data_IF_948174904684
#
_entry.id   IF_948174904684
#
_cell.length_a   1.000
_cell.length_b   1.000
_cell.length_c   1.000
_cell.angle_alpha   90.00
_cell.angle_beta   90.00
_cell.angle_gamma   90.00
#
_symmetry.space_group_name_H-M   'P 1'
#
loop_
_entity.id
_entity.type
_entity.pdbx_description
1 polymer ?
#
# COMPACT_ATOMS: atom_id res chain seq x y z
N UNK A 1 -9.51 -12.12 -8.18
CA UNK A 1 -8.67 -10.98 -8.89
C UNK A 1 -7.77 -11.25 -9.42
N UNK A 2 -6.69 -10.18 -10.61
CA UNK A 2 -5.46 -10.54 -11.20
C UNK A 2 -4.84 -9.81 -10.53
N UNK A 3 -3.74 -9.11 -9.67
CA UNK A 3 -3.09 -7.97 -9.65
C UNK A 3 -2.01 -7.79 -10.41
N UNK A 4 -1.53 -6.82 -10.30
CA UNK A 4 -0.84 -6.47 -11.22
C UNK A 4 1.06 -6.29 -10.08
N UNK A 5 1.89 -6.04 -10.61
CA UNK A 5 3.19 -6.55 -10.43
C UNK A 5 3.57 -5.18 -9.26
N UNK A 6 4.16 -4.75 -8.63
CA UNK A 6 4.89 -3.34 -8.36
C UNK A 6 6.05 -2.83 -9.02
N UNK A 7 6.48 -3.22 -10.40
CA UNK A 7 6.90 -2.61 -11.63
C UNK A 7 6.14 -1.98 -12.06
N UNK A 8 4.97 -2.60 -12.58
CA UNK A 8 3.96 -2.48 -13.47
C UNK A 8 3.17 -0.86 -12.98
N UNK A 9 3.19 -0.93 -11.83
CA UNK A 9 2.91 0.14 -10.73
C UNK A 9 3.50 1.31 -11.14
N UNK A 10 5.27 1.26 -10.96
CA UNK A 10 5.67 2.07 -10.79
C UNK A 10 6.18 2.89 -12.45
N UNK A 11 6.03 2.11 -13.49
CA UNK A 11 6.41 2.04 -15.27
C UNK A 11 4.56 2.84 -15.22
N UNK A 12 3.65 2.65 -14.44
CA UNK A 12 2.42 3.59 -14.99
C UNK A 12 2.81 4.96 -14.23
N UNK A 13 3.10 5.25 -13.18
CA UNK A 13 3.08 6.66 -12.31
C UNK A 13 4.15 7.13 -12.25
N UNK A 14 5.39 6.81 -12.84
CA UNK A 14 6.57 7.69 -12.56
C UNK A 14 6.29 8.57 -14.26
N UNK A 15 6.62 10.13 -13.74
CA UNK A 15 6.58 11.00 -15.10
C UNK A 15 4.86 11.51 -14.34
N UNK A 16 4.13 10.84 -13.33
CA UNK A 16 2.96 11.49 -13.24
C UNK A 16 2.74 12.64 -11.69
N UNK A 17 2.26 13.87 -11.84
CA UNK A 17 2.27 14.81 -10.93
C UNK A 17 1.02 14.64 -9.82
N UNK A 18 1.36 14.67 -8.59
CA UNK A 18 0.33 14.91 -7.10
C UNK A 18 -0.12 15.82 -7.50
N UNK A 19 -1.78 16.02 -8.07
CA UNK A 19 -2.25 17.21 -7.76
C UNK A 19 -3.35 17.69 -6.45
N UNK A 20 -3.67 16.89 -6.25
CA UNK A 20 -4.66 16.59 -4.76
C UNK A 20 -4.65 15.58 -4.12
N UNK A 21 -4.70 15.22 -2.47
CA UNK A 21 -4.69 14.50 -1.53
C UNK A 21 -5.76 14.52 -0.77
N UNK A 22 -6.03 13.38 -0.08
CA UNK A 22 -6.17 12.96 1.08
C UNK A 22 -5.87 11.72 1.57
N UNK A 23 -6.39 11.33 3.29
CA UNK A 23 -5.58 10.22 3.59
C UNK A 23 -6.45 8.81 2.67
N UNK A 24 -7.13 8.95 2.36
CA UNK A 24 -7.84 7.35 2.05
C UNK A 24 -7.09 7.74 -0.06
N UNK A 25 -6.49 8.84 -0.60
CA UNK A 25 -6.44 8.88 -2.08
C UNK A 25 -5.22 10.09 -2.19
N UNK A 26 -5.02 9.31 -3.82
CA UNK A 26 -3.76 10.39 -4.22
C UNK A 26 -4.62 11.01 -5.60
N UNK A 27 -4.80 11.90 -6.37
CA UNK A 27 -4.96 12.39 -7.82
C UNK A 27 -4.04 12.93 -8.08
N UNK A 28 -3.89 12.07 -9.18
CA UNK A 28 -2.94 12.69 -10.48
C UNK A 28 -3.15 14.17 -11.66
N UNK A 29 -2.21 14.60 -11.71
CA UNK A 29 -2.21 15.23 -13.15
C UNK A 29 -3.43 15.09 -14.50
N UNK A 30 -3.24 14.22 -14.71
CA UNK A 30 -4.15 12.93 -15.58
C UNK A 30 -5.23 12.19 -15.85
N UNK A 31 -5.83 12.88 -14.09
CA UNK A 31 -6.88 12.72 -13.73
C UNK A 31 -7.13 11.03 -13.17
N UNK A 32 -6.10 10.27 -12.79
CA UNK A 32 -5.88 9.14 -12.23
C UNK A 32 -5.93 9.08 -11.17
N UNK A 33 -6.58 8.22 -10.49
CA UNK A 33 -6.80 8.29 -8.58
C UNK A 33 -5.95 6.88 -8.18
N UNK A 34 -5.24 7.25 -7.09
CA UNK A 34 -5.06 6.14 -6.04
C UNK A 34 -5.27 6.15 -4.93
N UNK A 35 -6.04 4.93 -4.97
CA UNK A 35 -6.76 4.46 -3.65
C UNK A 35 -6.34 3.04 -2.99
N UNK A 36 -6.40 2.95 -1.57
CA UNK A 36 -6.04 2.11 -1.07
C UNK A 36 -7.29 1.30 -0.01
N UNK A 37 -7.31 0.08 -1.01
CA UNK A 37 -8.55 -0.76 -0.40
C UNK A 37 -7.84 -2.11 -0.11
N UNK A 38 -8.60 -2.95 1.01
CA UNK A 38 -8.99 -5.04 1.23
C UNK A 38 -9.42 -5.24 -0.05
N UNK A 39 -9.39 -6.11 -0.62
CA UNK A 39 -9.54 -6.45 -2.01
C UNK A 39 -9.98 -8.30 -1.60
N UNK A 40 -9.05 -8.67 -0.89
CA UNK A 40 -9.65 -10.07 -0.11
C UNK A 40 -9.29 -10.40 1.33
N UNK A 41 -10.01 -11.13 2.00
CA UNK A 41 -9.94 -11.03 3.36
C UNK A 41 -10.79 -12.52 3.87
N UNK A 42 -10.33 -12.86 5.18
CA UNK A 42 -11.35 -13.97 5.58
C UNK A 42 -11.95 -13.74 7.32
N UNK A 43 -13.06 -13.85 7.21
CA UNK A 43 -13.87 -13.58 8.57
C UNK A 43 -13.69 -12.35 9.10
N UNK A 44 -12.70 -12.55 10.64
CA UNK A 44 -12.00 -11.15 11.27
C UNK A 44 -10.71 -10.50 10.47
N UNK A 45 -10.29 -11.47 9.58
CA UNK A 45 -8.91 -10.77 9.48
C UNK A 45 -8.85 -8.93 8.28
N UNK A 46 -8.48 -7.83 8.65
CA UNK A 46 -8.21 -6.65 8.08
C UNK A 46 -7.62 -6.01 7.36
N UNK A 47 -7.22 -5.42 6.37
CA UNK A 47 -6.10 -4.64 5.97
C UNK A 47 -6.64 -3.48 5.23
N UNK A 48 -6.17 -2.26 5.60
CA UNK A 48 -6.25 -1.23 5.37
C UNK A 48 -4.69 -0.10 4.90
N UNK A 49 -4.93 0.81 4.51
CA UNK A 49 -3.82 2.08 4.43
C UNK A 49 -3.96 3.39 4.51
N UNK A 50 -3.19 3.85 4.63
CA UNK A 50 -3.49 5.95 4.56
C UNK A 50 -1.94 6.77 4.00
N UNK A 51 -2.77 7.50 3.27
CA UNK A 51 -1.66 8.01 2.79
C UNK A 51 -1.24 9.57 3.52
N UNK A 52 0.65 9.78 3.97
CA UNK A 52 0.78 10.86 4.74
C UNK A 52 1.70 11.49 3.80
N UNK A 53 2.52 12.31 4.38
CA UNK A 53 3.55 13.58 4.03
C UNK A 53 3.97 13.94 2.34
N UNK A 54 2.51 14.26 2.15
CA UNK A 54 2.14 14.24 0.64
C UNK A 54 2.37 15.35 0.14
N UNK A 55 3.15 15.68 -0.86
CA UNK A 55 3.78 17.39 -1.46
C UNK A 55 3.14 17.42 -2.61
N UNK A 56 1.98 18.23 -2.86
CA UNK A 56 1.55 18.48 -4.15
C UNK A 56 2.19 19.03 -5.18
N UNK A 57 1.49 19.08 -6.39
CA UNK A 57 2.71 19.64 -7.79
C UNK A 57 3.76 18.95 -7.77
N UNK A 58 4.49 17.95 -7.29
CA UNK A 58 5.71 16.88 -7.09
C UNK A 58 5.00 15.69 -8.44
N UNK A 59 6.21 15.69 -9.07
CA UNK A 59 6.28 14.46 -10.09
C UNK A 59 6.64 13.56 -9.95
N UNK A 60 6.35 12.05 -9.65
CA UNK A 60 6.66 10.57 -9.15
C UNK A 60 7.99 10.68 -10.04
N UNK A 61 9.02 10.49 -9.83
CA UNK A 61 10.40 10.03 -10.24
C UNK A 61 10.34 8.50 -10.23
N UNK A 62 10.54 7.35 -9.13
CA UNK A 62 10.31 6.50 -8.48
C UNK A 62 9.52 6.20 -7.23
N UNK A 63 9.08 5.06 -6.76
CA UNK A 63 8.38 4.64 -6.12
C UNK A 63 9.13 3.41 -4.96
N UNK A 64 9.15 3.27 -3.74
CA UNK A 64 9.78 2.80 -2.90
C UNK A 64 9.09 1.88 -2.06
N UNK A 65 8.87 0.21 -2.29
CA UNK A 65 8.63 -0.62 -1.46
C UNK A 65 9.23 -0.97 -0.57
N UNK A 66 9.07 -0.61 0.75
CA UNK A 66 10.26 -1.03 1.66
C UNK A 66 9.99 -2.94 2.57
N UNK A 67 10.52 -3.29 2.61
CA UNK A 67 10.46 -4.52 3.31
C UNK A 67 9.42 -4.85 3.99
N UNK A 68 8.47 -5.88 4.13
CA UNK A 68 7.42 -6.03 4.88
C UNK A 68 7.89 -6.06 6.11
N UNK A 69 7.59 -5.94 7.19
CA UNK A 69 7.32 -6.13 8.76
C UNK A 69 6.35 -7.09 9.61
N UNK A 70 6.97 -8.32 9.61
CA UNK A 70 5.86 -9.30 10.17
C UNK A 70 5.73 -9.10 11.81
N UNK A 71 4.59 -8.58 12.86
CA UNK A 71 4.71 -8.31 13.83
C UNK A 71 3.51 -9.29 14.63
N UNK A 72 3.54 -9.47 15.96
CA UNK A 72 2.97 -10.30 16.12
C UNK A 72 1.67 -9.63 17.78
N UNK A 73 1.07 -9.95 17.97
CA UNK A 73 -0.03 -9.57 19.41
C UNK A 73 0.71 -10.04 20.27
N UNK A 74 1.07 -9.89 21.15
CA UNK A 74 1.77 -10.62 22.50
C UNK A 74 0.73 -11.11 23.47
N UNK A 75 -0.91 -11.59 23.43
CA UNK A 75 -1.04 -12.14 23.97
C UNK A 75 -2.40 -13.16 22.93
N UNK A 76 -2.05 -13.47 21.91
CA UNK A 76 -3.09 -13.59 20.73
C UNK A 76 -3.03 -15.06 19.61
N UNK A 77 -1.72 -15.06 19.69
CA UNK A 77 -1.17 -16.03 18.31
C UNK A 77 -2.16 -15.40 17.17
N UNK A 78 -1.79 -13.92 17.36
CA UNK A 78 -2.54 -12.96 15.95
C UNK A 78 -1.13 -12.51 15.60
N UNK A 79 -1.35 -12.24 13.87
CA UNK A 79 0.01 -11.54 13.59
C UNK A 79 -0.28 -10.52 12.43
N UNK A 80 0.10 -9.75 12.16
CA UNK A 80 -0.42 -8.08 11.37
C UNK A 80 1.05 -7.77 10.71
N UNK A 81 0.98 -7.49 9.43
CA UNK A 81 2.06 -6.97 8.54
C UNK A 81 2.29 -6.02 8.23
N UNK A 82 3.15 -4.87 8.33
CA UNK A 82 3.01 -3.40 7.70
C UNK A 82 3.82 -3.46 7.06
N UNK A 83 3.97 -2.20 5.89
CA UNK A 83 4.78 -2.45 5.03
C UNK A 83 4.73 -0.78 4.28
N UNK A 84 5.62 0.12 4.45
CA UNK A 84 6.11 1.56 4.07
C UNK A 84 5.77 1.53 2.28
N UNK A 85 5.47 2.33 1.77
CA UNK A 85 5.55 2.50 0.33
C UNK A 85 5.86 3.87 -0.11
N UNK A 86 7.06 4.40 -0.32
CA UNK A 86 7.22 5.63 -0.54
C UNK A 86 7.54 5.90 -2.31
N UNK A 87 6.80 7.25 -2.25
CA UNK A 87 7.04 7.88 -3.82
C UNK A 87 8.10 9.09 -3.61
N UNK A 88 8.82 8.71 -4.64
CA UNK A 88 10.04 9.91 -4.72
C UNK A 88 10.02 10.96 -5.97
N UNK A 89 10.13 12.24 -5.45
CA UNK A 89 10.64 13.04 -6.64
C UNK A 89 12.48 13.34 -6.68
N UNK A 90 13.09 12.85 -7.60
CA UNK A 90 14.56 13.58 -7.71
C UNK A 90 15.28 13.06 -6.35
N UNK A 91 14.93 11.87 -5.54
CA UNK A 91 15.52 11.00 -4.37
C UNK A 91 14.77 11.40 -3.24
N UNK A 92 13.98 12.39 -3.54
CA UNK A 92 13.03 13.22 -1.92
C UNK A 92 12.01 12.52 -2.00
N UNK A 93 11.52 11.82 -0.76
CA UNK A 93 10.22 11.82 -0.03
C UNK A 93 9.12 13.13 -0.49
N UNK A 94 8.04 12.53 -1.21
CA UNK A 94 6.68 13.81 -1.81
C UNK A 94 5.47 12.57 -1.23
N UNK A 95 5.56 11.54 -1.25
CA UNK A 95 4.36 11.05 -0.13
C UNK A 95 5.08 9.54 0.20
N UNK A 96 4.22 8.88 1.45
CA UNK A 96 4.14 7.55 2.14
C UNK A 96 2.60 7.34 1.99
N UNK A 97 2.70 5.81 1.64
CA UNK A 97 1.60 4.99 2.08
C UNK A 97 1.93 4.50 2.96
N UNK A 98 1.26 3.83 4.29
CA UNK A 98 1.29 3.08 5.50
C UNK A 98 0.10 2.12 5.39
N UNK A 99 0.74 0.98 4.74
CA UNK A 99 0.06 -0.26 4.73
C UNK A 99 -0.23 -1.18 5.96
N UNK A 100 -1.37 -1.87 6.05
CA UNK A 100 -1.40 -2.81 7.23
C UNK A 100 -1.91 -4.15 7.07
N UNK A 101 -1.97 -4.94 7.22
CA UNK A 101 -2.56 -6.21 6.96
C UNK A 101 -2.93 -7.21 7.95
N UNK A 102 -3.72 -7.86 8.78
CA UNK A 102 -3.88 -8.39 9.71
C UNK A 102 -4.48 -10.05 9.55
N UNK A 103 -3.91 -10.63 9.85
CA UNK A 103 -4.33 -12.12 9.83
C UNK A 103 -6.15 -12.45 10.30
N UNK A 104 -6.54 -11.23 11.87
CA UNK A 104 -7.62 -11.37 12.77
C UNK A 104 -7.83 -13.11 13.67
N UNK A 105 -6.58 -13.73 13.64
CA UNK A 105 -6.44 -15.15 14.68
C UNK A 105 -5.79 -16.11 14.03
N UNK A 106 -4.29 -16.48 14.94
CA UNK A 106 -3.80 -17.43 14.78
C UNK A 106 -3.28 -17.83 13.30
N UNK A 107 -2.92 -16.99 12.53
CA UNK A 107 -2.29 -17.74 11.18
C UNK A 107 -3.52 -18.46 10.53
N UNK A 108 -4.69 -18.28 10.68
CA UNK A 108 -5.81 -19.31 9.72
C UNK A 108 -6.44 -18.19 8.94
N UNK A 109 -6.49 -16.93 9.36
CA UNK A 109 -7.20 -16.21 8.38
C UNK A 109 -5.82 -15.41 7.62
N UNK A 110 -6.37 -14.70 6.28
CA UNK A 110 -5.75 -13.91 5.51
C UNK A 110 -6.17 -12.48 5.36
N UNK A 111 -5.36 -11.41 4.92
CA UNK A 111 -6.44 -9.88 4.11
C UNK A 111 -5.45 -9.46 3.68
N UNK A 112 -5.80 -8.91 1.89
CA UNK A 112 -4.90 -8.37 1.03
C UNK A 112 -5.55 -7.00 0.89
N UNK A 113 -3.69 -5.96 1.38
CA UNK A 113 -4.18 -4.40 0.79
C UNK A 113 -3.56 -4.73 -0.31
N UNK A 114 -4.39 -3.61 -1.37
CA UNK A 114 -4.26 -3.28 -2.43
C UNK A 114 -4.15 -1.90 -3.00
N UNK A 115 -3.06 -1.46 -3.98
CA UNK A 115 -3.41 0.38 -4.49
C UNK A 115 -4.20 -0.38 -5.82
N UNK A 116 -5.30 0.41 -5.80
CA UNK A 116 -6.40 0.92 -7.23
C UNK A 116 -6.21 2.12 -7.89
N UNK A 117 -6.06 1.98 -8.64
CA UNK A 117 -6.04 2.75 -9.70
C UNK A 117 -6.42 2.89 -11.40
N UNK A 118 -8.13 2.97 -10.97
CA UNK A 118 -9.32 2.63 -12.11
C UNK A 118 -9.16 1.64 -11.47
N UNK A 119 -9.73 0.15 -12.35
CA UNK A 119 -9.93 -1.30 -12.43
C UNK A 119 -8.72 -1.82 -12.33
N UNK A 120 -7.26 -1.44 -12.17
CA UNK A 120 -6.37 -2.10 -11.81
C UNK A 120 -5.66 -2.27 -10.30
N UNK A 121 -5.31 -3.22 -10.07
CA UNK A 121 -5.26 -3.86 -8.38
C UNK A 121 -3.60 -4.37 -8.53
N UNK A 122 -2.68 -3.72 -7.24
CA UNK A 122 -1.68 -4.08 -7.46
C UNK A 122 -1.38 -4.36 -5.39
N UNK A 123 -1.11 -5.58 -5.11
CA UNK A 123 -1.04 -5.87 -4.24
C UNK A 123 -0.08 -6.32 -3.53
N UNK A 124 1.26 -5.41 -2.82
CA UNK A 124 2.25 -5.14 -2.63
C UNK A 124 2.39 -5.70 -0.67
N UNK A 125 1.18 -5.95 -0.33
CA UNK A 125 0.97 -6.59 0.88
C UNK A 125 -0.29 -7.60 1.37
N UNK A 126 0.21 -8.95 1.61
CA UNK A 126 -0.85 -9.56 2.65
C UNK A 126 -0.27 -9.99 3.98
N UNK A 127 -1.14 -10.02 4.99
CA UNK A 127 -1.15 -10.53 6.05
C UNK A 127 0.16 -11.77 6.85
N UNK A 128 0.73 -12.22 5.69
CA UNK A 128 1.34 -13.53 6.23
C UNK A 128 2.19 -13.22 5.68
N UNK A 129 2.78 -11.90 4.86
CA UNK A 129 4.40 -11.57 3.98
C UNK A 129 5.29 -10.72 5.33
N UNK A 130 6.42 -10.95 5.17
CA UNK A 130 7.14 -9.72 6.38
C UNK A 130 8.23 -10.56 7.06
N UNK A 131 9.92 -9.97 6.99
CA UNK A 131 10.53 -10.81 7.60
C UNK A 131 10.25 -10.42 9.36
N UNK A 132 10.07 -11.44 9.85
CA UNK A 132 10.16 -11.58 11.40
C UNK A 132 11.33 -10.23 12.40
N UNK A 133 10.61 -9.39 12.69
CA UNK A 133 11.59 -8.41 13.66
C UNK A 133 12.84 -8.78 14.59
#
# INVERSE_FOLDING_TARGET
MRYKTEKEMIDRLVGKKIIDWSEDRLKLDDGSVITIEMTEFDCCATACGNFKDVKLNAVITDIRFKTPILNSFDDYDETFTTQEVVFVHNQNKIAQADLYADNGNGDYYYSIVAFKIKDVYYAPLASYEGDEE
#
